data_IF_260074425665
#
_entry.id   IF_260074425665
#
_cell.length_a   1.000
_cell.length_b   1.000
_cell.length_c   1.000
_cell.angle_alpha   90.00
_cell.angle_beta   90.00
_cell.angle_gamma   90.00
#
_symmetry.space_group_name_H-M   'P 1'
#
loop_
_entity.id
_entity.type
_entity.pdbx_description
1 polymer ?
#
# COMPACT_ATOMS: atom_id res chain seq x y z
N UNK A 1 -13.43 -12.80 -14.24
CA UNK A 1 -13.28 -12.83 -12.67
C UNK A 1 -14.80 -11.97 -12.15
N UNK A 2 -16.13 -12.56 -11.80
CA UNK A 2 -16.86 -11.69 -11.49
C UNK A 2 -17.51 -10.17 -11.33
N UNK A 3 -17.09 -9.91 -10.14
CA UNK A 3 -16.47 -8.84 -9.93
C UNK A 3 -16.37 -7.80 -10.60
N UNK A 4 -14.97 -8.02 -11.62
CA UNK A 4 -14.69 -7.24 -12.28
C UNK A 4 -16.05 -7.21 -13.95
N UNK A 5 -16.10 -8.42 -14.15
CA UNK A 5 -17.40 -8.24 -15.47
C UNK A 5 -18.99 -7.59 -14.72
N UNK A 6 -18.65 -7.46 -13.84
CA UNK A 6 -20.20 -6.69 -13.27
C UNK A 6 -19.68 -5.36 -12.66
N UNK A 7 -18.72 -4.66 -12.77
CA UNK A 7 -18.73 -3.58 -12.69
C UNK A 7 -18.37 -2.72 -13.70
N UNK A 8 -17.44 -3.96 -14.99
CA UNK A 8 -16.87 -3.04 -16.21
C UNK A 8 -18.12 -2.15 -16.94
N UNK A 9 -19.45 -2.29 -16.44
CA UNK A 9 -20.84 -1.45 -16.77
C UNK A 9 -20.24 -0.03 -16.49
N UNK A 10 -19.73 0.50 -15.45
CA UNK A 10 -19.25 1.85 -15.11
C UNK A 10 -18.33 2.50 -16.38
N UNK A 11 -17.84 1.55 -17.41
CA UNK A 11 -17.21 2.31 -18.13
C UNK A 11 -15.36 2.93 -17.88
N UNK A 12 -15.47 2.92 -16.90
CA UNK A 12 -14.01 3.38 -15.29
C UNK A 12 -13.00 2.12 -15.77
N UNK A 13 -12.13 2.21 -15.59
CA UNK A 13 -10.53 1.65 -15.01
C UNK A 13 -10.97 0.77 -13.59
N UNK A 14 -10.71 -0.24 -13.50
CA UNK A 14 -10.94 -1.28 -12.59
C UNK A 14 -9.77 -1.63 -11.68
N UNK A 15 -9.86 -1.62 -10.85
CA UNK A 15 -9.01 -1.89 -9.58
C UNK A 15 -9.90 -3.31 -8.76
N UNK A 16 -9.05 -4.44 -8.24
CA UNK A 16 -9.33 -4.82 -7.12
C UNK A 16 -8.34 -4.90 -5.94
N UNK A 17 -8.70 -4.40 -4.97
CA UNK A 17 -7.88 -5.01 -3.76
C UNK A 17 -8.17 -6.32 -3.07
N UNK A 18 -6.91 -7.07 -2.52
CA UNK A 18 -6.98 -8.38 -1.83
C UNK A 18 -6.61 -8.10 -0.10
N UNK A 19 -7.18 -7.38 0.85
CA UNK A 19 -7.08 -7.87 1.62
C UNK A 19 -6.01 -8.71 2.53
N UNK A 20 -5.32 -9.04 2.81
CA UNK A 20 -3.85 -10.40 2.84
C UNK A 20 -3.63 -10.08 4.30
N UNK A 21 -4.26 -9.89 5.01
CA UNK A 21 -3.83 -9.32 6.90
C UNK A 21 -3.36 -11.07 7.49
N UNK A 22 -3.79 -11.84 6.60
CA UNK A 22 -3.03 -12.99 7.32
C UNK A 22 -1.64 -14.01 6.66
N UNK A 23 -1.30 -12.79 5.83
CA UNK A 23 0.23 -13.03 5.23
C UNK A 23 1.43 -12.10 6.45
N UNK A 24 0.49 -11.34 7.44
CA UNK A 24 1.61 -10.95 9.01
C UNK A 24 2.06 -12.43 9.24
N UNK A 25 0.82 -13.25 9.44
CA UNK A 25 1.28 -14.17 10.36
C UNK A 25 2.35 -15.19 9.69
N UNK A 26 2.81 -15.03 7.80
CA UNK A 26 3.56 -15.90 7.50
C UNK A 26 5.19 -16.22 8.03
N UNK A 27 5.40 -17.43 8.23
CA UNK A 27 7.05 -18.11 8.81
C UNK A 27 6.72 -17.53 10.74
N UNK A 28 5.55 -17.69 11.66
CA UNK A 28 4.99 -18.14 12.81
C UNK A 28 5.18 -19.32 12.70
N UNK A 29 5.20 -19.44 13.86
CA UNK A 29 5.15 -21.35 14.48
C UNK A 29 3.58 -21.60 13.95
N UNK A 30 2.29 -20.65 14.28
CA UNK A 30 0.95 -20.74 13.60
C UNK A 30 0.93 -21.26 11.86
N UNK A 31 1.82 -21.18 11.12
CA UNK A 31 1.69 -21.25 9.72
C UNK A 31 2.84 -22.11 9.15
N UNK A 32 3.96 -23.27 10.00
CA UNK A 32 4.87 -23.80 9.56
C UNK A 32 4.68 -24.23 8.40
N UNK A 33 3.56 -25.39 8.28
CA UNK A 33 3.38 -25.89 7.59
C UNK A 33 2.62 -25.55 5.97
N UNK A 34 3.03 -24.09 5.83
CA UNK A 34 2.70 -22.91 4.72
C UNK A 34 3.86 -22.38 3.58
N UNK A 35 3.56 -23.32 2.59
CA UNK A 35 5.09 -22.67 2.07
C UNK A 35 4.91 -21.43 1.32
N UNK A 36 6.22 -20.97 1.25
CA UNK A 36 6.05 -19.33 0.50
C UNK A 36 5.39 -19.78 -1.08
N UNK A 37 5.83 -21.31 -1.83
CA UNK A 37 5.48 -21.71 -3.00
C UNK A 37 3.91 -21.78 -3.15
N UNK A 38 3.78 -22.18 -1.92
CA UNK A 38 2.20 -22.85 -1.81
C UNK A 38 1.13 -21.03 -2.26
N UNK A 39 1.69 -19.78 -1.22
CA UNK A 39 0.84 -18.61 -1.00
C UNK A 39 1.65 -18.22 -2.32
N UNK A 40 2.33 -17.71 -3.04
CA UNK A 40 2.71 -17.19 -4.14
C UNK A 40 1.99 -17.78 -5.46
N UNK A 41 1.61 -19.27 -5.71
CA UNK A 41 0.49 -19.53 -6.40
C UNK A 41 -0.86 -19.07 -6.10
N UNK A 42 -1.33 -19.38 -4.81
CA UNK A 42 -2.51 -18.97 -4.76
C UNK A 42 -2.90 -16.96 -4.82
N UNK A 43 -1.90 -16.45 -4.69
CA UNK A 43 -2.28 -14.81 -5.18
C UNK A 43 -2.16 -15.09 -6.25
N UNK A 44 -0.92 -15.45 -7.38
CA UNK A 44 -0.99 -15.62 -8.51
C UNK A 44 -2.29 -16.09 -9.51
N UNK A 45 -2.87 -17.41 -9.03
CA UNK A 45 -4.08 -17.24 -9.61
C UNK A 45 -5.22 -16.18 -9.38
N UNK A 46 -5.33 -15.62 -8.09
CA UNK A 46 -6.28 -14.26 -8.48
C UNK A 46 -5.83 -13.12 -8.86
N UNK A 47 -4.48 -13.03 -9.06
CA UNK A 47 -4.22 -11.58 -9.93
C UNK A 47 -4.24 -11.80 -11.35
N UNK A 48 -3.80 -12.94 -11.81
CA UNK A 48 -3.81 -13.27 -13.31
C UNK A 48 -5.15 -13.51 -13.18
N UNK A 49 -6.65 -13.92 -12.58
CA UNK A 49 -7.72 -13.58 -13.00
C UNK A 49 -8.42 -12.62 -13.18
N UNK A 50 -7.98 -11.21 -12.58
CA UNK A 50 -7.96 -10.06 -12.21
C UNK A 50 -7.73 -9.73 -13.41
N UNK A 51 -5.78 -9.38 -14.02
CA UNK A 51 -5.62 -9.13 -15.35
C UNK A 51 -6.22 -10.00 -16.68
N UNK A 52 -6.64 -10.90 -16.53
CA UNK A 52 -7.77 -11.23 -17.67
C UNK A 52 -8.51 -10.90 -17.68
N UNK A 53 -9.24 -10.21 -16.94
CA UNK A 53 -10.31 -9.13 -16.97
C UNK A 53 -10.24 -8.07 -17.02
N UNK A 54 -9.40 -7.43 -17.28
CA UNK A 54 -8.97 -6.04 -17.73
C UNK A 54 -9.10 -5.05 -16.27
N UNK A 55 -8.29 -5.67 -15.17
CA UNK A 55 -8.67 -4.88 -13.98
C UNK A 55 -6.85 -4.64 -13.65
N UNK A 56 -6.67 -3.76 -12.65
CA UNK A 56 -5.39 -4.17 -11.94
C UNK A 56 -5.47 -4.63 -10.52
N UNK A 57 -4.49 -5.49 -9.87
CA UNK A 57 -4.73 -6.16 -8.91
C UNK A 57 -3.93 -5.18 -7.93
N UNK A 58 -4.77 -4.73 -6.43
CA UNK A 58 -3.85 -4.64 -5.55
C UNK A 58 -3.68 -5.25 -4.05
N UNK A 59 -3.16 -5.20 -3.68
CA UNK A 59 -2.83 -6.25 -1.93
C UNK A 59 -2.70 -5.22 -0.87
N UNK A 60 -3.63 -5.49 -0.19
CA UNK A 60 -3.45 -4.50 1.45
C UNK A 60 -2.55 -5.09 2.00
N UNK A 61 -1.75 -4.87 3.38
CA UNK A 61 -1.68 -5.40 4.32
C UNK A 61 -1.16 -4.79 5.67
N UNK A 62 -2.45 -4.65 6.75
CA UNK A 62 -2.47 -3.78 7.81
C UNK A 62 -1.03 -3.46 8.73
N UNK A 63 0.02 -4.82 8.63
CA UNK A 63 0.89 -4.98 9.39
C UNK A 63 2.34 -5.32 8.90
N UNK A 64 3.38 -6.04 9.76
CA UNK A 64 4.35 -6.14 9.43
C UNK A 64 4.35 -7.99 8.24
N UNK A 65 4.76 -7.99 6.88
CA UNK A 65 4.93 -9.10 6.34
C UNK A 65 6.52 -9.74 5.83
N UNK A 66 6.25 -10.60 5.27
CA UNK A 66 7.93 -10.96 4.31
C UNK A 66 6.81 -10.46 3.02
N UNK A 67 7.89 -9.34 2.65
CA UNK A 67 7.03 -8.01 1.66
C UNK A 67 8.14 -8.98 0.10
N UNK A 68 8.81 -9.87 0.30
CA UNK A 68 9.22 -10.51 -0.66
C UNK A 68 8.25 -11.27 -1.50
N UNK A 69 7.16 -11.97 -0.87
CA UNK A 69 6.20 -12.82 -1.56
C UNK A 69 5.29 -11.73 -2.16
N UNK A 70 5.31 -10.39 -1.97
CA UNK A 70 4.73 -9.32 -2.87
C UNK A 70 4.98 -9.32 -3.71
N UNK A 71 6.26 -8.83 -3.55
CA UNK A 71 6.95 -8.44 -4.88
C UNK A 71 7.29 -9.31 -5.68
N UNK A 72 7.01 -10.45 -5.26
CA UNK A 72 6.84 -11.88 -6.57
C UNK A 72 5.61 -12.36 -7.03
N UNK A 73 4.15 -11.48 -6.71
CA UNK A 73 3.44 -11.63 -6.78
C UNK A 73 2.36 -11.47 -8.05
N UNK A 74 3.10 -10.43 -8.93
CA UNK A 74 2.51 -9.78 -10.17
C UNK A 74 1.84 -8.77 -9.47
N UNK A 75 1.02 -8.55 -8.53
CA UNK A 75 -0.07 -7.06 -8.18
C UNK A 75 0.66 -5.90 -8.20
N UNK A 76 -0.14 -4.98 -9.27
CA UNK A 76 0.19 -3.51 -9.68
C UNK A 76 0.53 -3.18 -8.57
N UNK A 77 -0.12 -2.45 -7.11
CA UNK A 77 -0.31 -2.21 -6.21
C UNK A 77 -0.02 -2.82 -5.02
N UNK A 78 1.06 -2.24 -4.02
CA UNK A 78 1.35 -2.74 -2.69
C UNK A 78 1.09 -1.60 -1.66
N UNK A 79 -0.17 -1.59 -0.67
CA UNK A 79 -0.67 -0.81 -0.01
C UNK A 79 -0.28 -1.61 1.74
N UNK A 80 -0.26 -0.76 2.37
CA UNK A 80 0.76 -1.15 3.45
C UNK A 80 0.51 -0.28 4.66
N UNK A 81 0.80 0.09 5.70
CA UNK A 81 0.85 1.25 6.91
C UNK A 81 2.12 1.18 6.92
N UNK A 82 2.27 2.41 6.32
CA UNK A 82 3.74 3.39 6.52
C UNK A 82 3.94 4.09 7.01
N UNK A 83 2.82 4.82 7.82
CA UNK A 83 3.20 5.95 9.17
C UNK A 83 3.56 4.36 10.30
N UNK A 84 3.03 3.57 10.62
CA UNK A 84 3.30 2.60 11.86
C UNK A 84 4.75 1.15 11.31
N UNK A 85 5.06 0.90 9.82
CA UNK A 85 5.36 -0.38 9.57
C UNK A 85 6.77 0.16 8.63
N UNK A 86 6.60 1.54 8.54
CA UNK A 86 8.00 2.22 7.14
C UNK A 86 9.29 1.46 7.17
N UNK A 87 9.97 1.55 8.50
CA UNK A 87 11.18 0.87 8.13
C UNK A 87 11.66 -0.30 8.59
N UNK A 88 10.36 -1.00 8.91
CA UNK A 88 10.65 -2.51 8.45
C UNK A 88 10.03 -2.83 6.70
N UNK A 89 9.78 -2.65 6.35
CA UNK A 89 9.25 -2.50 4.64
C UNK A 89 10.79 -1.99 4.11
N UNK A 90 11.40 -0.74 4.42
CA UNK A 90 12.72 0.07 4.01
C UNK A 90 14.01 -0.75 4.04
N UNK A 91 13.51 -2.31 4.51
CA UNK A 91 14.67 -3.35 4.50
C UNK A 91 14.81 -3.87 3.03
N UNK A 92 13.54 -3.98 2.62
CA UNK A 92 13.31 -4.59 1.25
C UNK A 92 13.39 -3.44 0.09
N UNK A 93 14.02 -2.30 0.52
CA UNK A 93 13.79 -0.95 -0.60
C UNK A 93 14.38 -1.78 -1.92
N UNK A 94 15.60 -1.97 -1.96
CA UNK A 94 15.95 -3.13 -3.55
C UNK A 94 14.25 -3.39 -4.37
N UNK A 95 14.19 -4.60 -3.38
CA UNK A 95 12.51 -4.95 -4.24
C UNK A 95 11.90 -3.93 -4.39
N UNK A 96 11.39 -3.13 -3.57
CA UNK A 96 10.86 -2.01 -3.81
C UNK A 96 10.95 -1.03 -4.97
N UNK A 97 11.86 -0.79 -5.11
CA UNK A 97 12.73 0.32 -6.05
C UNK A 97 12.83 -0.56 -7.35
N UNK A 98 13.53 -1.58 -7.42
CA UNK A 98 12.87 -2.85 -8.61
C UNK A 98 11.27 -2.52 -9.21
N UNK A 99 10.42 -3.26 -8.21
CA UNK A 99 8.69 -3.03 -8.60
C UNK A 99 8.61 -1.89 -9.02
N UNK A 100 8.63 -0.51 -8.31
CA UNK A 100 8.55 0.50 -9.08
C UNK A 100 9.08 0.58 -10.27
N UNK A 101 10.41 0.61 -10.35
CA UNK A 101 11.34 0.42 -12.06
C UNK A 101 10.30 -0.69 -12.87
N UNK A 102 9.58 -1.26 -12.70
CA UNK A 102 8.95 -2.29 -13.47
C UNK A 102 7.17 -1.98 -13.42
N UNK A 103 6.89 -0.72 -12.82
CA UNK A 103 5.75 -0.24 -13.38
C UNK A 103 4.74 -0.08 -11.98
N UNK A 104 5.19 -1.19 -10.74
CA UNK A 104 4.22 -1.23 -9.32
C UNK A 104 4.34 0.15 -9.06
N UNK A 105 3.17 0.21 -8.41
CA UNK A 105 2.53 1.22 -7.59
C UNK A 105 3.11 0.71 -6.07
N UNK A 106 3.26 1.84 -5.08
CA UNK A 106 3.24 1.58 -3.93
C UNK A 106 2.17 2.32 -3.31
N UNK A 107 0.89 2.01 -2.24
CA UNK A 107 0.20 3.03 -1.78
C UNK A 107 0.72 2.96 -0.01
N UNK A 108 1.25 4.18 0.23
CA UNK A 108 1.56 4.74 1.31
C UNK A 108 0.35 5.13 2.44
N UNK A 109 0.29 3.92 3.25
CA UNK A 109 -0.55 4.49 4.34
C UNK A 109 -0.09 5.21 5.61
N UNK A 110 -0.02 6.37 4.97
CA UNK A 110 0.87 7.44 5.79
C UNK A 110 0.05 7.81 7.09
N UNK A 111 -1.20 8.13 6.69
CA UNK A 111 -2.27 8.77 7.60
C UNK A 111 -2.74 7.82 8.41
N UNK A 112 -2.27 8.01 10.13
CA UNK A 112 -2.63 6.91 10.88
C UNK A 112 -4.45 7.07 10.82
N UNK A 113 -4.46 5.32 11.50
CA UNK A 113 -5.81 5.00 11.49
C UNK A 113 -6.42 4.28 12.97
N UNK A 114 -5.06 3.76 13.48
CA UNK A 114 -4.74 3.11 14.69
C UNK A 114 -5.02 3.59 16.04
N UNK A 115 -4.23 4.65 16.25
CA UNK A 115 -3.91 5.92 17.40
C UNK A 115 -4.83 7.18 17.25
N UNK A 116 -5.76 7.47 18.25
CA UNK A 116 -6.47 8.36 17.96
C UNK A 116 -5.75 9.79 18.68
N UNK A 117 -5.01 9.74 19.19
CA UNK A 117 -4.01 10.75 19.84
C UNK A 117 -3.30 11.10 18.47
N UNK A 118 -2.65 10.20 17.87
CA UNK A 118 -2.07 10.49 16.74
C UNK A 118 -2.79 10.86 15.60
N UNK A 119 -3.90 10.89 15.20
CA UNK A 119 -5.25 11.37 14.53
C UNK A 119 -5.31 12.47 14.93
N UNK A 120 -5.33 13.36 16.03
CA UNK A 120 -6.06 14.43 16.36
C UNK A 120 -4.30 15.39 16.19
N UNK A 121 -3.47 14.59 16.62
CA UNK A 121 -2.46 15.85 17.09
C UNK A 121 -1.44 16.17 15.23
N UNK A 122 -1.70 15.09 14.10
CA UNK A 122 -0.82 14.43 12.99
C UNK A 122 -1.17 16.09 12.26
N UNK A 123 -0.60 16.77 11.41
CA UNK A 123 -0.39 17.72 10.56
C UNK A 123 -0.52 17.56 9.01
N UNK A 124 -0.85 18.14 7.76
CA UNK A 124 -0.55 17.54 6.96
C UNK A 124 0.89 17.62 6.49
N UNK A 125 1.47 18.99 7.04
CA UNK A 125 2.90 19.08 6.70
C UNK A 125 3.66 18.52 7.72
N UNK A 126 3.66 17.65 8.72
CA UNK A 126 4.05 16.83 8.98
C UNK A 126 4.05 15.46 8.37
N UNK A 127 2.93 14.96 7.92
CA UNK A 127 2.94 14.11 7.23
C UNK A 127 3.93 13.83 5.97
N UNK A 128 3.88 15.28 5.07
CA UNK A 128 4.69 15.18 4.20
C UNK A 128 5.75 15.31 4.23
N UNK A 129 6.22 15.96 5.59
CA UNK A 129 7.86 16.17 5.56
C UNK A 129 8.36 14.79 5.83
N UNK A 130 7.74 14.00 6.81
CA UNK A 130 7.90 12.65 7.42
C UNK A 130 7.96 11.78 6.16
N UNK A 131 6.97 11.43 5.25
CA UNK A 131 6.89 10.70 3.85
C UNK A 131 8.16 11.33 3.09
N UNK A 132 8.20 12.71 2.98
CA UNK A 132 9.38 13.32 2.22
C UNK A 132 10.81 12.85 2.65
N UNK A 133 11.42 12.56 3.82
CA UNK A 133 12.11 12.36 4.66
C UNK A 133 12.23 10.57 4.42
N UNK A 134 11.21 10.20 4.49
CA UNK A 134 11.44 8.40 4.70
C UNK A 134 11.81 7.73 2.75
N UNK A 135 10.69 8.25 1.71
CA UNK A 135 11.17 7.83 0.43
C UNK A 135 12.76 8.71 0.25
N UNK A 136 13.47 9.75 0.21
CA UNK A 136 14.81 9.96 0.07
C UNK A 136 15.68 9.25 0.98
N UNK A 137 15.28 8.28 1.94
CA UNK A 137 16.40 7.27 2.65
C UNK A 137 16.13 5.69 1.81
N UNK A 138 14.91 5.60 1.30
CA UNK A 138 14.51 4.56 0.64
C UNK A 138 15.05 4.64 -0.27
N UNK A 139 15.06 5.47 -1.15
CA UNK A 139 15.73 5.97 -2.91
C UNK A 139 16.72 6.00 -2.87
N UNK A 140 17.58 6.30 -2.12
CA UNK A 140 19.39 6.32 -1.09
C UNK A 140 19.98 6.87 -2.73
N UNK A 141 19.66 7.50 -4.04
CA UNK A 141 20.38 7.80 -4.85
C UNK A 141 19.92 6.84 -6.14
N UNK A 142 19.43 5.18 -5.59
CA UNK A 142 19.35 4.76 -6.58
C UNK A 142 18.31 4.75 -7.33
N UNK A 143 17.00 5.56 -7.07
CA UNK A 143 15.94 6.48 -7.83
C UNK A 143 15.31 7.36 -7.99
N UNK A 144 15.80 8.39 -8.88
CA UNK A 144 14.99 9.81 -8.79
C UNK A 144 13.50 9.55 -8.01
N UNK A 145 13.40 11.04 -7.27
CA UNK A 145 12.43 11.36 -5.89
C UNK A 145 11.02 11.84 -6.87
N UNK A 146 11.16 12.16 -8.37
CA UNK A 146 10.21 12.48 -8.88
C UNK A 146 9.71 11.04 -9.23
N UNK A 147 10.71 10.17 -10.05
CA UNK A 147 9.74 8.65 -10.05
C UNK A 147 9.68 7.97 -9.09
N UNK A 148 9.69 7.99 -8.10
CA UNK A 148 9.41 7.76 -6.52
C UNK A 148 7.81 8.33 -6.45
N UNK A 149 7.95 9.30 -6.60
CA UNK A 149 6.46 9.96 -6.33
C UNK A 149 5.32 9.96 -7.67
N UNK A 150 6.02 9.55 -9.22
CA UNK A 150 5.41 9.24 -9.93
C UNK A 150 4.46 7.89 -9.69
N UNK A 151 5.33 6.86 -8.98
CA UNK A 151 4.72 5.18 -8.51
C UNK A 151 4.02 5.66 -7.18
N UNK A 152 3.89 6.67 -6.86
CA UNK A 152 3.51 6.54 -5.41
C UNK A 152 1.93 6.97 -5.03
N UNK A 153 1.31 6.18 -4.08
CA UNK A 153 -0.65 6.78 -4.09
C UNK A 153 -0.83 7.02 -2.43
N UNK A 154 -1.08 8.45 -2.09
CA UNK A 154 -1.68 8.29 -0.80
C UNK A 154 -2.74 7.69 0.15
N UNK A 155 -2.68 6.88 1.11
CA UNK A 155 -4.04 6.30 1.54
C UNK A 155 -3.58 6.49 3.18
N UNK A 156 -5.44 6.43 3.91
CA UNK A 156 -4.71 6.21 5.25
C UNK A 156 -3.68 4.69 5.45
N UNK A 157 -4.07 4.88 7.15
CA UNK A 157 -2.83 3.19 6.87
C UNK A 157 -3.22 2.09 7.39
N UNK A 158 -4.63 2.10 7.10
CA UNK A 158 -5.88 1.07 7.77
C UNK A 158 -6.97 1.23 7.59
N UNK A 159 -8.51 0.13 7.22
CA UNK A 159 -9.92 0.61 7.42
C UNK A 159 -9.53 2.00 8.27
N UNK A 160 -11.09 2.68 8.12
CA UNK A 160 -11.57 3.60 9.15
C UNK A 160 -12.63 3.01 9.79
N UNK A 161 -13.07 2.03 9.58
CA UNK A 161 -14.35 1.30 9.84
C UNK A 161 -14.63 1.25 11.36
N UNK A 162 -13.64 1.20 12.20
CA UNK A 162 -13.59 1.22 14.03
C UNK A 162 -13.62 2.78 14.42
N UNK A 163 -13.36 3.19 13.74
CA UNK A 163 -13.31 4.94 14.56
C UNK A 163 -14.65 5.44 13.94
N UNK A 164 -14.69 6.72 15.10
CA UNK A 164 -15.60 7.25 15.71
C UNK A 164 -16.09 8.64 14.62
N UNK A 165 -16.95 9.04 14.14
CA UNK A 165 -17.25 9.06 12.48
C UNK A 165 -16.76 10.51 12.18
N UNK A 166 -15.87 11.65 13.86
CA UNK A 166 -15.34 13.03 13.71
C UNK A 166 -14.01 12.35 13.28
N UNK A 167 -13.74 11.41 14.00
CA UNK A 167 -12.32 10.80 13.55
C UNK A 167 -11.52 10.12 12.03
N UNK A 168 -12.86 9.71 11.69
CA UNK A 168 -12.70 9.02 10.15
C UNK A 168 -12.78 10.67 9.11
N UNK A 169 -13.71 11.34 9.61
CA UNK A 169 -13.30 12.46 9.02
C UNK A 169 -12.02 13.37 8.90
N UNK A 170 -11.77 13.04 10.01
CA UNK A 170 -10.28 14.17 10.10
C UNK A 170 -9.13 13.27 9.47
N UNK A 171 -8.84 11.88 9.58
CA UNK A 171 -8.15 11.14 8.73
C UNK A 171 -8.64 11.28 7.35
N UNK A 172 -9.91 11.59 6.59
CA UNK A 172 -9.76 11.97 5.22
C UNK A 172 -9.41 13.20 4.70
N UNK A 173 -9.78 14.56 5.73
CA UNK A 173 -9.32 15.89 5.98
C UNK A 173 -7.53 16.22 5.54
N UNK A 174 -6.75 15.40 6.99
CA UNK A 174 -5.24 14.93 6.61
C UNK A 174 -5.02 14.38 4.76
N UNK A 175 -5.91 13.13 5.11
CA UNK A 175 -5.30 12.92 3.62
C UNK A 175 -5.24 13.81 2.55
N UNK A 176 -6.53 14.40 2.20
CA UNK A 176 -7.10 15.38 1.43
C UNK A 176 -6.06 16.84 1.32
N UNK A 177 -5.86 16.77 2.27
CA UNK A 177 -4.74 18.38 2.42
C UNK A 177 -3.04 17.63 2.70
N UNK A 178 -2.65 16.42 2.57
CA UNK A 178 -1.60 16.14 2.18
C UNK A 178 -1.50 15.77 1.07
N UNK A 179 -2.88 15.39 0.24
CA UNK A 179 -2.03 15.46 -1.10
C UNK A 179 -2.07 16.91 -2.27
N UNK A 180 -2.88 17.31 -1.63
CA UNK A 180 -2.86 18.87 -1.79
C UNK A 180 -1.67 19.27 -1.91
N UNK A 181 -0.68 19.72 -0.75
CA UNK A 181 0.31 19.75 -0.48
C UNK A 181 1.55 19.21 -1.34
N UNK A 182 1.41 17.80 -2.20
CA UNK A 182 1.83 16.94 -2.45
C UNK A 182 2.21 17.55 -3.98
N UNK A 183 0.65 17.76 -4.49
CA UNK A 183 0.88 18.36 -5.73
C UNK A 183 1.89 19.32 -6.02
N UNK A 184 1.37 20.06 -4.82
CA UNK A 184 1.94 21.59 -5.31
C UNK A 184 3.86 21.72 -5.04
N UNK A 185 4.13 20.72 -4.77
CA UNK A 185 5.48 20.30 -4.31
C UNK A 185 6.50 20.01 -6.11
N UNK A 186 5.18 19.68 -6.80
CA UNK A 186 5.91 19.24 -8.26
C UNK A 186 5.84 20.42 -8.65
#
# INVERSE_FOLDING_TARGET
>A
MWQIELMQTFGVPLMIFLDEPGLAGFGSSAFISVSAELVLRMLAEVVDAVHTAGGLAGVHVCANTDWLLLFQSNFDIINFDSYGYFDKFALYRKQCLQFMAQGGNIAWGIVPTSDLDAIQTETPEGLARRWTGQIRELAAGEMEIDEVIAHSLFTPSCGCGSLPEDHAARVFDLLNRLCGIMRQGQ
#
